data_IF_837860053822
#
_entry.id   IF_837860053822
#
_cell.length_a   1.000
_cell.length_b   1.000
_cell.length_c   1.000
_cell.angle_alpha   90.00
_cell.angle_beta   90.00
_cell.angle_gamma   90.00
#
_symmetry.space_group_name_H-M   'P 1'
#
loop_
_entity.id
_entity.type
_entity.pdbx_description
1 polymer ?
#
# COMPACT_ATOMS: atom_id res chain seq x y z
N UNK A 1 -10.69 -18.70 -4.09
CA UNK A 1 -11.72 -18.33 -4.85
C UNK A 1 -10.51 -16.96 -5.59
N UNK A 2 -10.41 -17.01 -6.59
CA UNK A 2 -9.48 -16.16 -7.77
C UNK A 2 -9.44 -14.61 -6.96
N UNK A 3 -8.81 -13.84 -7.51
CA UNK A 3 -8.42 -12.59 -7.49
C UNK A 3 -9.40 -11.92 -7.14
N UNK A 4 -10.62 -11.39 -6.06
CA UNK A 4 -10.93 -10.22 -5.56
C UNK A 4 -10.40 -9.32 -6.35
N UNK A 5 -10.83 -8.79 -7.63
CA UNK A 5 -10.45 -7.55 -8.05
C UNK A 5 -11.26 -6.67 -7.07
N UNK A 6 -10.11 -5.95 -6.33
CA UNK A 6 -10.78 -4.67 -5.48
C UNK A 6 -10.76 -3.56 -6.57
N UNK A 7 -11.98 -3.20 -6.86
CA UNK A 7 -12.04 -2.63 -7.86
C UNK A 7 -11.88 -1.40 -7.27
N UNK A 8 -11.82 -0.13 -7.66
CA UNK A 8 -11.13 1.13 -6.75
C UNK A 8 -13.05 1.24 -6.43
N UNK A 9 -13.50 1.58 -5.23
CA UNK A 9 -14.65 2.30 -4.30
C UNK A 9 -14.49 3.64 -5.11
N UNK A 10 -15.53 4.16 -5.25
CA UNK A 10 -15.78 5.76 -5.39
C UNK A 10 -15.26 6.63 -4.95
N UNK A 11 -14.94 6.42 -3.60
CA UNK A 11 -13.58 7.33 -2.84
C UNK A 11 -12.06 6.94 -3.39
N UNK A 12 -11.84 5.89 -3.72
CA UNK A 12 -10.42 5.60 -4.72
C UNK A 12 -10.65 6.25 -5.83
N UNK A 13 -11.56 6.07 -6.98
CA UNK A 13 -12.08 7.32 -8.11
C UNK A 13 -11.91 8.36 -7.93
N UNK A 14 -12.63 9.05 -6.71
CA UNK A 14 -12.65 10.35 -6.24
C UNK A 14 -11.34 11.20 -5.93
N UNK A 15 -10.78 10.08 -5.10
CA UNK A 15 -9.22 10.35 -4.80
C UNK A 15 -8.78 10.48 -6.07
N UNK A 16 -8.13 9.72 -6.73
CA UNK A 16 -7.36 9.52 -8.21
C UNK A 16 -7.86 10.77 -8.33
N UNK A 17 -8.77 11.35 -8.93
CA UNK A 17 -8.92 12.74 -9.59
C UNK A 17 -8.42 13.71 -9.23
N UNK A 18 -8.53 13.86 -7.34
CA UNK A 18 -8.13 15.21 -6.56
C UNK A 18 -6.84 15.12 -6.60
N UNK A 19 -5.89 13.83 -6.69
CA UNK A 19 -4.43 13.70 -6.16
C UNK A 19 -3.98 14.70 -7.03
N UNK A 20 -3.85 15.45 -8.43
CA UNK A 20 -3.57 15.87 -9.00
C UNK A 20 -1.83 15.62 -9.68
N UNK A 21 -1.02 16.36 -9.02
CA UNK A 21 0.50 15.79 -9.32
C UNK A 21 0.97 14.44 -8.64
N UNK A 22 1.61 13.68 -9.22
CA UNK A 22 1.68 12.57 -9.10
C UNK A 22 2.98 11.98 -9.16
N UNK A 23 4.29 13.40 -9.67
CA UNK A 23 5.74 13.38 -9.82
C UNK A 23 6.26 12.48 -8.76
N UNK A 24 7.55 12.10 -8.67
CA UNK A 24 8.52 11.47 -7.76
C UNK A 24 8.76 12.59 -7.04
N UNK A 25 9.12 14.18 -7.35
CA UNK A 25 9.16 15.31 -6.65
C UNK A 25 8.23 15.67 -5.65
N UNK A 26 6.88 15.12 -5.77
CA UNK A 26 5.54 15.54 -4.89
C UNK A 26 5.88 14.49 -4.22
N UNK A 27 5.98 12.93 -4.49
CA UNK A 27 5.97 11.46 -3.70
C UNK A 27 7.03 11.98 -2.56
N UNK A 28 8.70 12.23 -2.55
CA UNK A 28 9.39 12.71 -2.12
C UNK A 28 9.24 13.96 -0.92
N UNK A 29 8.22 14.45 -1.74
CA UNK A 29 7.84 16.30 -0.31
C UNK A 29 7.09 16.19 -0.10
N UNK A 30 6.53 14.89 0.13
CA UNK A 30 5.16 13.87 1.08
C UNK A 30 5.95 13.38 2.05
N UNK A 31 7.01 12.82 1.91
CA UNK A 31 7.70 11.83 2.27
C UNK A 31 8.56 12.24 3.52
N UNK A 32 9.45 13.51 3.06
CA UNK A 32 10.18 14.64 3.77
C UNK A 32 9.25 15.04 4.92
N UNK A 33 7.88 15.82 4.59
CA UNK A 33 7.47 16.87 5.25
C UNK A 33 6.81 16.23 6.51
N UNK A 34 6.55 15.18 6.34
CA UNK A 34 5.30 14.11 7.32
C UNK A 34 4.60 15.05 8.20
N UNK A 35 3.47 14.41 8.81
CA UNK A 35 2.01 14.57 9.70
C UNK A 35 1.09 14.53 8.52
N UNK A 36 -0.30 14.67 9.02
CA UNK A 36 -1.47 14.21 8.52
C UNK A 36 -1.79 14.87 7.08
N UNK A 37 -1.15 16.06 6.38
CA UNK A 37 -1.41 16.63 5.12
C UNK A 37 -0.60 15.62 4.39
N UNK A 38 0.42 15.57 5.08
CA UNK A 38 1.29 14.52 3.92
C UNK A 38 1.12 13.14 3.94
N UNK A 39 0.30 12.48 4.72
CA UNK A 39 0.13 10.99 4.97
C UNK A 39 -1.25 11.20 4.14
N UNK A 40 -2.06 12.21 4.11
CA UNK A 40 -3.72 12.13 3.37
C UNK A 40 -2.94 12.36 1.98
N UNK A 41 -1.91 13.11 1.48
CA UNK A 41 -1.21 13.37 0.44
C UNK A 41 -0.88 11.90 -0.09
N UNK A 42 -0.13 11.51 0.40
CA UNK A 42 0.36 9.90 -0.01
C UNK A 42 -0.60 9.07 -0.48
N UNK A 43 -1.63 8.90 0.71
CA UNK A 43 -2.80 8.35 0.69
C UNK A 43 -3.20 8.37 -0.93
N UNK A 44 -3.14 9.72 -1.47
CA UNK A 44 -4.31 9.88 -2.64
C UNK A 44 -3.32 9.64 -3.80
N UNK A 45 -2.02 9.90 -3.57
CA UNK A 45 -1.42 9.56 -4.51
C UNK A 45 -0.97 8.17 -4.87
N UNK A 46 -0.79 7.33 -3.87
CA UNK A 46 -1.00 5.53 -3.92
C UNK A 46 -2.11 5.36 -4.29
N UNK A 47 -3.39 5.85 -4.15
CA UNK A 47 -4.37 5.04 -4.95
C UNK A 47 -4.66 5.65 -6.50
N UNK A 48 -4.09 6.88 -6.66
CA UNK A 48 -4.29 7.34 -7.82
C UNK A 48 -2.90 6.06 -8.72
N UNK A 49 -2.01 6.36 -8.81
CA UNK A 49 -0.87 5.49 -8.96
C UNK A 49 -1.45 3.64 -9.01
N UNK A 50 -2.05 3.06 -8.19
CA UNK A 50 -2.61 2.06 -8.20
C UNK A 50 -3.55 1.88 -9.57
N UNK A 51 -3.73 2.74 -9.94
CA UNK A 51 -5.05 2.90 -11.03
C UNK A 51 -4.31 3.16 -12.76
N UNK A 52 -3.22 4.11 -12.57
CA UNK A 52 -2.72 4.62 -14.09
C UNK A 52 -1.20 3.91 -13.85
N UNK A 53 -0.35 3.88 -13.37
CA UNK A 53 0.67 3.23 -13.40
C UNK A 53 1.27 2.38 -12.11
N UNK A 54 0.30 0.79 -12.01
CA UNK A 54 0.81 -0.30 -11.16
C UNK A 54 1.95 -0.53 -10.54
N UNK A 55 2.98 -0.04 -11.67
CA UNK A 55 4.36 -0.24 -11.21
C UNK A 55 5.10 0.52 -10.28
N UNK A 56 4.96 1.89 -10.41
CA UNK A 56 5.19 3.15 -9.68
C UNK A 56 4.43 3.18 -8.05
N UNK A 57 3.28 2.59 -7.95
CA UNK A 57 2.18 2.17 -7.23
C UNK A 57 3.09 1.37 -6.06
N UNK A 58 3.49 0.12 -6.43
CA UNK A 58 3.99 -0.77 -5.70
C UNK A 58 5.70 -0.44 -5.45
N UNK A 59 6.14 0.28 -6.20
CA UNK A 59 7.19 0.89 -5.68
C UNK A 59 7.20 2.04 -4.44
N UNK A 60 6.24 2.57 -4.55
CA UNK A 60 5.86 3.72 -3.70
C UNK A 60 5.31 2.45 -2.07
N UNK A 61 4.75 1.71 -2.32
CA UNK A 61 4.19 0.77 -1.63
C UNK A 61 5.31 0.18 -0.93
N UNK A 62 6.44 -0.41 -1.34
CA UNK A 62 7.77 -0.58 -0.63
C UNK A 62 8.55 0.47 -0.04
N UNK A 63 8.36 1.31 -0.26
CA UNK A 63 8.66 3.27 0.10
C UNK A 63 7.92 3.59 1.77
N UNK A 64 6.69 3.20 1.58
CA UNK A 64 5.96 3.18 2.49
C UNK A 64 6.24 2.26 3.91
N UNK A 65 6.26 0.89 3.73
CA UNK A 65 6.63 0.21 4.51
C UNK A 65 8.18 -0.25 5.28
N UNK A 66 9.29 0.64 3.87
CA UNK A 66 10.44 1.01 5.43
C UNK A 66 10.24 2.09 5.90
N UNK A 67 9.50 2.82 5.90
CA UNK A 67 9.32 4.04 7.02
C UNK A 67 8.36 4.15 7.95
N UNK A 68 9.04 3.58 8.78
CA UNK A 68 7.40 3.48 10.66
C UNK A 68 6.73 4.79 10.43
N UNK A 69 7.29 5.73 9.97
CA UNK A 69 6.36 7.23 10.16
C UNK A 69 5.15 7.20 9.50
N UNK A 70 4.91 6.19 8.43
CA UNK A 70 4.32 5.94 7.29
C UNK A 70 2.73 4.79 7.66
N UNK A 71 3.07 3.76 9.43
CA UNK A 71 2.42 2.69 9.46
C UNK A 71 0.79 2.77 9.34
N UNK A 72 0.79 3.94 9.69
CA UNK A 72 -1.33 4.20 9.20
C UNK A 72 -1.47 3.71 7.95
N UNK A 73 -0.67 3.80 6.88
CA UNK A 73 -1.05 3.56 5.76
C UNK A 73 -0.37 2.31 4.88
N UNK A 74 -0.16 1.37 6.13
CA UNK A 74 0.07 0.17 6.11
C UNK A 74 -0.82 -0.91 5.56
N UNK A 75 -2.07 -0.86 5.98
CA UNK A 75 -3.24 -1.29 6.00
C UNK A 75 -3.39 -1.05 4.79
N UNK A 76 -3.28 -0.53 3.97
CA UNK A 76 -3.88 0.21 2.76
C UNK A 76 -2.39 -0.29 1.45
N UNK A 77 -2.20 -0.42 1.90
CA UNK A 77 -0.76 -0.97 1.00
C UNK A 77 -0.45 -2.24 1.12
N UNK A 78 -0.79 -3.40 2.51
CA UNK A 78 -0.96 -4.20 2.52
C UNK A 78 -2.56 -4.51 1.38
N UNK A 79 -3.33 -4.17 1.56
CA UNK A 79 -4.12 -4.49 0.91
C UNK A 79 -4.46 -4.93 -0.74
N UNK A 80 -3.56 -3.28 -1.44
CA UNK A 80 -3.23 -3.05 -2.67
C UNK A 80 -2.41 -4.18 -2.82
N UNK A 81 -1.06 -4.44 -2.05
CA UNK A 81 0.23 -5.97 -2.76
C UNK A 81 -0.80 -7.28 -2.42
N UNK A 82 -1.39 -7.41 -1.61
CA UNK A 82 -2.00 -8.86 -2.00
C UNK A 82 -3.20 -9.00 -3.26
N UNK A 83 -3.60 -8.01 -4.21
CA UNK A 83 -3.99 -7.92 -5.29
C UNK A 83 -3.17 -8.41 -6.17
N UNK A 84 -1.59 -8.40 -5.92
CA UNK A 84 -0.54 -8.55 -6.94
C UNK A 84 -0.29 -10.30 -6.92
N UNK A 85 -0.44 -10.94 -7.79
CA UNK A 85 0.43 -12.65 -7.20
C UNK A 85 1.98 -12.31 -8.13
N UNK A 86 2.76 -11.84 -7.18
CA UNK A 86 4.37 -11.83 -7.59
C UNK A 86 5.16 -12.53 -6.32
N UNK A 87 6.28 -13.31 -6.35
CA UNK A 87 6.74 -13.60 -5.38
C UNK A 87 7.45 -12.61 -4.71
N UNK A 88 7.76 -11.40 -5.38
CA UNK A 88 8.07 -10.42 -4.49
C UNK A 88 7.43 -10.06 -3.53
N UNK A 89 5.87 -10.06 -3.15
CA UNK A 89 5.15 -9.90 -2.42
C UNK A 89 5.00 -11.21 -1.43
N UNK A 90 4.72 -12.06 -1.60
CA UNK A 90 5.39 -13.25 -1.05
C UNK A 90 6.80 -12.87 -0.08
N UNK A 91 7.75 -12.45 -0.56
CA UNK A 91 8.93 -12.24 -0.03
C UNK A 91 8.59 -10.96 1.21
N UNK A 92 8.04 -10.31 0.61
CA UNK A 92 7.29 -9.30 1.51
C UNK A 92 6.62 -9.27 3.02
N UNK A 93 5.42 -10.25 2.72
CA UNK A 93 4.51 -10.84 3.91
C UNK A 93 5.59 -11.71 4.62
N UNK A 94 6.02 -12.55 4.25
CA UNK A 94 6.99 -13.12 4.72
C UNK A 94 8.01 -12.70 6.12
N UNK A 95 8.68 -11.35 5.63
CA UNK A 95 9.60 -10.74 6.36
C UNK A 95 8.84 -10.00 6.98
N UNK A 96 7.92 -9.75 6.93
CA UNK A 96 7.18 -8.77 7.60
C UNK A 96 6.39 -10.02 8.88
N UNK A 97 5.98 -10.99 8.81
CA UNK A 97 5.63 -11.92 9.80
C UNK A 97 6.96 -12.23 10.21
N UNK A 98 7.77 -12.32 10.30
CA UNK A 98 9.26 -12.78 10.68
C UNK A 98 10.01 -12.02 11.69
N UNK A 99 9.65 -10.67 11.40
CA UNK A 99 10.25 -8.79 12.02
C UNK A 99 9.36 -8.91 12.77
N UNK A 100 8.00 -9.22 12.55
CA UNK A 100 6.95 -8.31 13.14
C UNK A 100 6.44 -9.39 14.76
N UNK A 101 6.33 -9.04 15.97
CA UNK A 101 5.53 -10.02 16.99
C UNK A 101 4.26 -10.14 16.69
N UNK A 102 3.59 -11.26 17.28
CA UNK A 102 2.44 -11.85 16.86
C UNK A 102 1.65 -11.40 17.03
N UNK A 103 0.81 -10.41 16.85
CA UNK A 103 -0.61 -10.39 17.40
C UNK A 103 -1.85 -10.21 16.50
N UNK A 104 -2.38 -11.20 17.38
CA UNK A 104 -4.12 -11.64 17.15
C UNK A 104 -5.20 -10.71 15.91
N UNK A 105 -5.02 -9.19 16.38
CA UNK A 105 -5.29 -7.92 15.79
C UNK A 105 -4.91 -7.39 15.13
N UNK A 106 -3.87 -7.74 14.34
CA UNK A 106 -2.83 -7.20 13.78
C UNK A 106 -3.73 -7.73 11.79
N UNK A 107 -4.43 -6.52 11.60
CA UNK A 107 -5.07 -6.73 10.01
C UNK A 107 -3.83 -6.30 9.09
N UNK A 108 -3.25 -5.95 8.83
CA UNK A 108 -1.87 -6.50 8.29
C UNK A 108 -1.61 -7.89 8.11
N UNK A 109 -1.37 -8.57 9.30
CA UNK A 109 -1.06 -9.73 8.99
C UNK A 109 -2.16 -10.42 9.00
N UNK A 110 -3.41 -10.49 8.99
CA UNK A 110 -4.52 -10.99 8.52
C UNK A 110 -4.50 -11.11 7.12
N UNK A 111 -4.21 -10.05 6.49
CA UNK A 111 -4.24 -10.09 4.80
C UNK A 111 -3.03 -10.85 4.44
N UNK A 112 -2.02 -10.36 5.18
CA UNK A 112 -0.71 -11.29 4.24
C UNK A 112 -0.79 -12.97 4.71
N UNK A 113 -1.11 -13.67 5.56
CA UNK A 113 -1.70 -14.70 5.99
C UNK A 113 -2.72 -15.21 5.00
N UNK A 114 -3.82 -14.55 4.54
CA UNK A 114 -4.76 -14.98 3.88
C UNK A 114 -4.21 -15.18 2.25
N UNK A 115 -3.33 -14.61 1.66
CA UNK A 115 -2.39 -13.85 0.54
C UNK A 115 -1.97 -15.52 0.87
N UNK A 116 -0.69 -15.52 1.53
CA UNK A 116 -0.16 -16.83 1.51
C UNK A 116 -0.60 -18.64 1.53
N UNK A 117 -1.90 -18.16 2.15
CA UNK A 117 -2.64 -19.47 2.71
C UNK A 117 -2.84 -20.03 1.28
N UNK A 118 -3.50 -19.25 -0.11
CA UNK A 118 -4.56 -19.46 -1.15
C UNK A 118 -3.73 -19.41 -2.29
N UNK A 119 -2.11 -19.76 -2.15
CA UNK A 119 -1.04 -19.65 -3.17
C UNK A 119 -0.89 -21.31 -3.47
#
# INVERSE_FOLDING_TARGET
>A
MFGRKNYPDYLAIAFGNMAGDVSEGRISELMMKRGDESEFGLEMVLKKLQLVEPARAFNLSRRILKDPNWRILWLDVFGYLATIDSVEVEDIFIQYEIENEYDPRDNCRMIADEYLRNR
#
